data_IF_080942941018
#
_entry.id   IF_080942941018
#
_cell.length_a   1.000
_cell.length_b   1.000
_cell.length_c   1.000
_cell.angle_alpha   90.00
_cell.angle_beta   90.00
_cell.angle_gamma   90.00
#
_symmetry.space_group_name_H-M   'P 1'
#
loop_
_entity.id
_entity.type
_entity.pdbx_description
1 polymer ?
#
# COMPACT_ATOMS: atom_id res chain seq x y z
N UNK A 1 35.81 -41.26 -44.54
CA UNK A 1 36.43 -41.70 -43.17
C UNK A 1 35.86 -40.99 -42.22
N UNK A 2 35.00 -42.21 -41.59
CA UNK A 2 35.21 -42.83 -40.61
C UNK A 2 35.18 -42.35 -39.47
N UNK A 3 34.12 -42.34 -38.42
CA UNK A 3 34.25 -42.88 -37.51
C UNK A 3 34.65 -42.17 -36.35
N UNK A 4 33.24 -42.14 -34.92
CA UNK A 4 33.73 -42.74 -34.00
C UNK A 4 32.54 -42.37 -32.98
N UNK A 5 31.55 -42.74 -32.73
CA UNK A 5 31.10 -44.24 -31.66
C UNK A 5 31.70 -44.62 -30.65
N UNK A 6 32.02 -44.20 -29.71
CA UNK A 6 30.24 -44.74 -28.82
C UNK A 6 30.44 -44.58 -27.43
N UNK A 7 29.25 -44.71 -26.02
CA UNK A 7 28.72 -45.25 -25.40
C UNK A 7 27.80 -45.13 -24.77
N UNK A 8 26.51 -45.46 -24.75
CA UNK A 8 25.80 -46.49 -23.35
C UNK A 8 25.76 -45.93 -22.24
N UNK A 9 24.64 -46.44 -21.22
CA UNK A 9 23.35 -46.49 -21.30
C UNK A 9 22.82 -46.62 -20.08
N UNK A 10 21.88 -45.68 -19.69
CA UNK A 10 20.57 -45.99 -19.26
C UNK A 10 19.73 -47.19 -18.06
N UNK A 11 18.90 -47.24 -17.73
CA UNK A 11 18.06 -47.03 -16.57
C UNK A 11 17.60 -48.17 -15.65
N UNK A 12 16.72 -47.55 -14.01
CA UNK A 12 15.88 -48.28 -13.67
C UNK A 12 15.66 -48.11 -12.69
N UNK A 13 14.18 -47.22 -12.61
CA UNK A 13 12.84 -47.97 -11.77
C UNK A 13 13.29 -48.48 -10.16
N UNK A 14 12.11 -47.71 -8.82
CA UNK A 14 10.85 -47.49 -8.84
C UNK A 14 10.62 -47.12 -7.49
N UNK A 15 8.93 -46.75 -6.96
CA UNK A 15 8.41 -46.67 -6.02
C UNK A 15 8.65 -46.61 -4.93
N UNK A 16 7.58 -46.02 -4.32
CA UNK A 16 6.65 -46.56 -2.82
C UNK A 16 7.38 -45.68 -1.67
N UNK A 17 6.24 -44.35 -1.19
CA UNK A 17 6.65 -44.41 0.27
C UNK A 17 6.73 -45.50 1.72
N UNK A 18 6.63 -45.60 3.05
CA UNK A 18 5.99 -44.38 3.83
C UNK A 18 6.67 -43.95 5.10
N UNK A 19 6.89 -43.27 5.89
CA UNK A 19 6.81 -42.76 7.45
C UNK A 19 7.67 -43.46 8.24
N UNK A 20 7.39 -42.69 9.68
CA UNK A 20 8.43 -42.91 10.84
C UNK A 20 9.52 -42.25 11.37
N UNK A 21 9.89 -41.49 12.00
CA UNK A 21 11.05 -41.14 13.62
C UNK A 21 12.20 -40.88 13.15
N UNK A 22 12.74 -39.90 14.01
CA UNK A 22 13.61 -39.56 14.85
C UNK A 22 13.82 -38.26 15.62
N UNK A 23 13.69 -37.96 16.62
CA UNK A 23 14.18 -36.81 17.64
C UNK A 23 15.67 -37.11 18.45
N UNK A 24 16.12 -37.00 18.61
CA UNK A 24 16.51 -35.81 20.04
C UNK A 24 16.83 -34.62 20.07
N UNK A 25 16.15 -33.62 20.56
CA UNK A 25 17.39 -32.87 21.84
C UNK A 25 16.60 -31.52 22.37
N UNK A 26 16.32 -31.61 23.44
CA UNK A 26 16.09 -30.35 24.15
C UNK A 26 17.12 -29.50 25.03
N UNK A 27 17.66 -28.67 25.16
CA UNK A 27 17.79 -27.41 26.41
C UNK A 27 17.19 -26.89 26.78
N UNK A 28 17.30 -27.27 27.99
CA UNK A 28 16.76 -26.13 29.26
C UNK A 28 17.99 -25.77 30.08
N UNK A 29 18.19 -24.44 30.17
CA UNK A 29 18.60 -24.19 31.51
C UNK A 29 18.31 -23.20 32.39
N UNK A 30 18.11 -23.12 33.62
CA UNK A 30 17.34 -21.76 34.74
C UNK A 30 18.47 -22.70 36.21
N UNK A 31 18.59 -21.38 37.02
CA UNK A 31 19.32 -21.05 37.85
C UNK A 31 18.68 -20.09 38.53
N UNK A 32 18.67 -19.33 39.55
CA UNK A 32 17.83 -20.09 41.26
C UNK A 32 17.47 -19.22 42.26
N UNK A 33 16.69 -18.86 43.10
CA UNK A 33 17.16 -19.68 44.26
C UNK A 33 15.93 -19.16 45.17
N UNK A 34 15.93 -19.39 46.91
CA UNK A 34 16.02 -21.00 47.60
C UNK A 34 15.22 -21.21 48.62
N UNK A 35 15.27 -22.11 48.91
CA UNK A 35 14.56 -23.56 49.79
C UNK A 35 14.84 -23.46 51.11
N UNK A 36 14.05 -23.33 52.22
CA UNK A 36 13.86 -23.95 53.26
C UNK A 36 12.96 -24.75 54.13
N UNK A 37 12.96 -26.11 54.18
CA UNK A 37 12.32 -27.48 54.53
C UNK A 37 12.25 -26.75 56.35
N UNK A 38 11.53 -27.89 57.16
CA UNK A 38 11.22 -29.29 57.44
C UNK A 38 9.80 -29.42 58.63
N UNK A 39 9.61 -30.25 59.04
CA UNK A 39 8.56 -31.00 59.04
C UNK A 39 8.86 -31.83 60.23
N UNK A 40 8.01 -32.73 60.72
CA UNK A 40 6.78 -32.98 61.46
C UNK A 40 6.31 -33.47 62.93
N UNK A 41 4.62 -33.42 62.70
CA UNK A 41 4.34 -34.01 63.69
C UNK A 41 4.56 -34.49 65.80
N UNK A 42 3.57 -34.29 66.28
CA UNK A 42 3.47 -35.04 67.49
C UNK A 42 2.25 -35.04 68.26
N UNK A 43 1.55 -35.49 68.56
CA UNK A 43 0.30 -36.14 69.88
C UNK A 43 -0.24 -35.25 70.70
N UNK A 44 -1.85 -35.92 70.63
CA UNK A 44 -2.72 -36.06 71.17
C UNK A 44 -2.57 -36.10 72.81
N UNK A 45 -3.17 -35.35 73.53
CA UNK A 45 -4.37 -35.91 74.99
C UNK A 45 -5.33 -35.09 75.10
N UNK A 46 -6.40 -35.12 75.43
CA UNK A 46 -7.91 -36.28 75.63
C UNK A 46 -7.91 -35.68 76.98
N UNK A 47 -9.28 -35.01 77.46
CA UNK A 47 -10.65 -34.97 78.46
C UNK A 47 -11.09 -33.82 79.24
N UNK A 48 -12.05 -33.44 79.53
CA UNK A 48 -13.64 -34.26 79.80
C UNK A 48 -14.25 -33.02 80.55
N UNK A 49 -15.10 -32.62 80.32
CA UNK A 49 -16.21 -32.49 81.46
C UNK A 49 -17.21 -31.31 81.39
N UNK A 50 -18.24 -31.99 81.28
CA UNK A 50 -19.85 -30.83 81.57
C UNK A 50 -19.89 -30.48 82.52
N UNK A 51 -20.45 -28.98 82.33
CA UNK A 51 -21.65 -28.71 83.89
C UNK A 51 -22.31 -27.49 82.71
N UNK A 52 -23.92 -27.53 82.86
CA UNK A 52 -24.49 -26.14 81.64
C UNK A 52 -24.44 -24.98 83.11
N UNK A 53 -24.18 -24.17 82.45
CA UNK A 53 -24.60 -22.59 83.32
C UNK A 53 -25.07 -22.18 82.24
N UNK A 54 -26.77 -20.90 82.03
CA UNK A 54 -27.04 -20.71 81.49
C UNK A 54 -26.45 -19.18 81.72
N UNK A 55 -25.08 -18.82 81.00
CA UNK A 55 -24.50 -17.27 81.52
C UNK A 55 -25.21 -16.40 80.32
N UNK A 56 -25.63 -15.30 80.64
CA UNK A 56 -26.13 -14.14 79.56
C UNK A 56 -24.92 -13.68 79.32
N UNK A 57 -24.47 -13.51 78.21
CA UNK A 57 -23.48 -13.37 77.40
C UNK A 57 -22.96 -11.94 77.05
N UNK A 58 -22.88 -11.49 78.38
CA UNK A 58 -21.78 -9.88 78.57
C UNK A 58 -20.51 -10.29 78.09
N UNK A 59 -20.86 -10.03 76.77
CA UNK A 59 -19.95 -9.99 75.93
C UNK A 59 -19.14 -8.63 75.83
N UNK A 60 -17.76 -8.80 75.93
CA UNK A 60 -16.68 -7.54 76.37
C UNK A 60 -17.00 -6.38 75.49
N UNK A 61 -16.96 -5.55 76.09
CA UNK A 61 -17.02 -4.10 74.87
C UNK A 61 -15.85 -4.17 73.63
N UNK A 62 -14.74 -4.81 73.83
CA UNK A 62 -13.54 -5.45 73.18
C UNK A 62 -13.94 -6.56 72.25
N UNK A 63 -14.72 -7.51 72.59
CA UNK A 63 -15.33 -8.40 71.31
C UNK A 63 -16.70 -7.35 71.05
N UNK A 64 -17.54 -6.66 71.26
CA UNK A 64 -18.56 -6.54 70.79
C UNK A 64 -17.89 -5.48 69.56
N UNK A 65 -17.13 -4.33 70.01
CA UNK A 65 -16.18 -3.69 68.65
C UNK A 65 -15.34 -4.36 67.73
N UNK A 66 -15.10 -5.50 68.41
CA UNK A 66 -14.76 -6.44 67.16
C UNK A 66 -15.34 -7.45 66.32
N UNK A 67 -16.57 -7.97 66.94
CA UNK A 67 -17.90 -8.18 66.37
C UNK A 67 -18.30 -7.31 65.39
N UNK A 68 -18.17 -5.81 65.78
CA UNK A 68 -18.61 -4.96 64.89
C UNK A 68 -17.92 -4.40 63.68
N UNK A 69 -16.44 -4.92 63.97
CA UNK A 69 -15.58 -4.39 63.04
C UNK A 69 -15.65 -5.85 62.04
N UNK A 70 -15.82 -7.23 62.47
CA UNK A 70 -15.94 -7.96 61.87
C UNK A 70 -17.32 -8.33 60.77
N UNK A 71 -18.41 -7.34 60.75
CA UNK A 71 -19.42 -7.44 59.76
C UNK A 71 -18.98 -6.84 58.40
N UNK A 72 -19.24 -8.19 57.89
CA UNK A 72 -19.31 -8.52 56.31
C UNK A 72 -19.36 -6.88 55.80
N UNK A 73 -18.62 -6.39 55.47
CA UNK A 73 -19.49 -4.75 54.40
C UNK A 73 -20.33 -5.57 53.56
N UNK A 74 -21.60 -4.54 54.10
CA UNK A 74 -23.16 -5.13 52.95
C UNK A 74 -22.43 -5.12 51.64
N UNK A 75 -22.21 -6.59 51.01
CA UNK A 75 -22.11 -6.04 49.22
C UNK A 75 -23.40 -5.67 48.79
N UNK A 76 -23.02 -4.75 47.91
CA UNK A 76 -24.26 -3.80 47.25
C UNK A 76 -24.72 -4.45 46.16
N UNK A 77 -25.52 -4.76 45.41
CA UNK A 77 -26.18 -5.62 44.82
C UNK A 77 -25.29 -5.75 43.27
N UNK A 78 -25.02 -6.75 42.85
CA UNK A 78 -24.08 -6.42 41.71
C UNK A 78 -24.11 -5.60 40.27
N UNK A 79 -25.58 -5.12 40.29
CA UNK A 79 -26.38 -4.25 39.02
C UNK A 79 -25.46 -3.00 39.03
N UNK A 80 -25.10 -2.53 40.32
CA UNK A 80 -24.48 -1.16 40.40
C UNK A 80 -22.96 -1.00 39.87
N UNK A 81 -22.39 -2.06 39.98
CA UNK A 81 -20.57 -2.69 39.53
C UNK A 81 -20.64 -2.63 38.21
N UNK A 82 -21.77 -3.27 37.47
CA UNK A 82 -21.56 -3.78 36.10
C UNK A 82 -22.80 -3.33 35.21
N UNK A 83 -22.95 -1.82 34.88
CA UNK A 83 -23.93 -1.74 33.35
C UNK A 83 -22.83 -2.14 32.39
N UNK A 84 -23.13 -3.55 31.68
CA UNK A 84 -22.20 -3.39 30.32
C UNK A 84 -22.32 -2.36 29.74
N UNK A 85 -21.19 -2.27 28.83
CA UNK A 85 -21.16 -0.58 28.26
C UNK A 85 -22.16 -0.51 27.36
N UNK A 86 -22.58 -2.55 26.93
CA UNK A 86 -23.54 -2.60 25.82
C UNK A 86 -25.18 -2.00 26.44
N UNK A 87 -25.38 -1.87 27.47
CA UNK A 87 -26.67 -1.45 28.09
C UNK A 87 -26.74 0.02 28.28
N UNK A 88 -25.38 0.72 28.10
CA UNK A 88 -25.31 2.25 27.90
C UNK A 88 -25.53 2.59 26.73
N UNK A 89 -25.70 1.39 25.57
CA UNK A 89 -25.80 1.48 24.22
C UNK A 89 -27.44 1.72 24.07
N UNK A 90 -27.99 0.94 24.78
CA UNK A 90 -29.50 0.96 24.69
C UNK A 90 -30.46 2.17 25.48
N UNK A 91 -29.80 2.91 25.89
CA UNK A 91 -30.01 4.14 26.26
C UNK A 91 -30.43 4.84 25.14
N UNK A 92 -31.47 4.67 24.80
CA UNK A 92 -31.92 6.16 23.29
C UNK A 92 -31.40 6.88 23.73
N UNK A 93 -30.87 8.28 23.04
CA UNK A 93 -29.99 9.42 23.36
C UNK A 93 -31.48 10.09 23.58
N UNK A 94 -31.24 10.61 24.77
CA UNK A 94 -32.18 11.40 25.46
C UNK A 94 -32.42 12.91 23.96
N UNK A 95 -33.06 13.44 23.49
CA UNK A 95 -32.74 13.99 21.89
C UNK A 95 -33.37 15.34 22.86
N UNK A 96 -32.04 16.49 23.33
CA UNK A 96 -32.49 17.47 23.91
C UNK A 96 -34.01 18.22 22.90
N UNK A 97 -34.83 18.65 23.56
CA UNK A 97 -36.01 19.61 22.65
C UNK A 97 -35.77 20.67 22.52
N UNK A 98 -34.29 21.20 23.15
CA UNK A 98 -34.15 22.66 22.31
C UNK A 98 -32.89 22.34 21.42
N UNK A 99 -32.58 21.35 20.86
CA UNK A 99 -31.44 20.64 19.93
C UNK A 99 -32.18 21.43 18.41
N UNK A 100 -30.98 22.68 17.86
CA UNK A 100 -31.77 23.02 16.38
C UNK A 100 -32.18 21.95 15.34
N UNK A 101 -33.20 22.14 15.04
CA UNK A 101 -33.97 21.25 14.17
C UNK A 101 -33.30 21.05 12.37
N UNK A 102 -32.95 20.44 11.92
CA UNK A 102 -32.99 20.91 10.33
C UNK A 102 -33.92 21.41 10.15
N UNK A 103 -34.44 22.61 9.65
CA UNK A 103 -35.30 23.88 8.86
C UNK A 103 -35.29 23.82 7.42
N UNK A 104 -36.56 23.10 6.56
CA UNK A 104 -36.81 23.10 5.31
C UNK A 104 -36.70 22.09 4.95
N UNK A 105 -37.51 22.13 3.81
CA UNK A 105 -37.67 20.78 3.07
C UNK A 105 -36.20 20.08 2.94
N UNK A 106 -36.27 18.67 2.89
CA UNK A 106 -34.59 17.79 2.81
C UNK A 106 -34.41 17.83 0.83
N UNK A 107 -33.12 18.25 0.98
CA UNK A 107 -33.01 18.66 -0.44
C UNK A 107 -32.83 16.96 -0.70
N UNK A 108 -33.32 17.14 -1.95
CA UNK A 108 -33.31 15.78 -2.78
C UNK A 108 -31.77 15.86 -3.54
N UNK A 109 -30.81 14.39 -4.38
CA UNK A 109 -30.17 14.88 -5.25
C UNK A 109 -30.87 15.07 -6.25
N UNK A 110 -30.45 15.89 -6.95
CA UNK A 110 -30.51 15.91 -8.52
C UNK A 110 -30.13 15.26 -9.54
N UNK A 111 -30.97 14.32 -10.39
CA UNK A 111 -30.54 13.13 -11.00
C UNK A 111 -30.23 14.06 -12.30
N UNK A 112 -28.97 14.34 -12.76
CA UNK A 112 -28.52 14.52 -14.06
C UNK A 112 -28.79 13.89 -15.68
N UNK A 113 -29.40 14.74 -16.75
CA UNK A 113 -28.89 13.40 -17.84
C UNK A 113 -28.17 12.53 -17.85
N UNK A 114 -28.69 11.34 -18.26
CA UNK A 114 -27.58 10.18 -18.90
C UNK A 114 -26.70 10.49 -19.63
N UNK A 115 -25.62 10.24 -19.14
CA UNK A 115 -24.41 10.49 -20.54
C UNK A 115 -24.57 9.25 -21.31
N UNK A 116 -24.74 9.90 -22.56
CA UNK A 116 -25.19 9.04 -23.41
C UNK A 116 -23.81 8.84 -24.45
N UNK A 117 -22.72 7.74 -24.32
CA UNK A 117 -21.66 7.94 -25.08
C UNK A 117 -21.79 8.08 -26.65
N UNK A 118 -21.31 8.22 -27.59
CA UNK A 118 -21.70 7.71 -28.65
C UNK A 118 -21.40 6.47 -29.52
N UNK A 119 -22.12 5.64 -30.01
CA UNK A 119 -21.08 4.39 -30.46
C UNK A 119 -20.18 4.84 -31.35
N UNK A 120 -19.25 4.07 -31.26
CA UNK A 120 -17.37 4.54 -32.03
C UNK A 120 -16.95 5.37 -31.98
N UNK A 121 -17.05 6.26 -29.96
CA UNK A 121 -15.68 6.55 -29.78
C UNK A 121 -14.71 5.65 -28.90
N UNK A 122 -13.65 5.76 -28.76
CA UNK A 122 -12.79 4.73 -28.20
C UNK A 122 -13.10 4.98 -26.69
N UNK A 123 -13.32 3.77 -25.74
CA UNK A 123 -12.89 3.88 -24.67
C UNK A 123 -12.28 4.21 -23.87
N UNK A 124 -11.34 3.90 -24.43
CA UNK A 124 -10.02 4.64 -23.58
C UNK A 124 -9.03 5.58 -24.17
N UNK A 125 -8.24 5.95 -23.83
CA UNK A 125 -7.57 7.12 -23.71
C UNK A 125 -6.39 6.96 -24.58
N UNK A 126 -5.41 5.71 -24.64
CA UNK A 126 -4.59 4.84 -25.52
C UNK A 126 -5.08 4.85 -27.04
N UNK A 127 -6.43 3.96 -26.96
CA UNK A 127 -7.37 3.95 -27.98
C UNK A 127 -7.73 5.08 -28.50
N UNK A 128 -8.02 5.92 -28.10
CA UNK A 128 -7.75 7.10 -28.57
C UNK A 128 -7.35 8.05 -29.16
N UNK A 129 -5.74 8.30 -28.75
CA UNK A 129 -4.54 8.59 -29.33
C UNK A 129 -3.88 7.96 -30.67
N UNK A 130 -4.14 6.38 -30.77
CA UNK A 130 -4.12 5.74 -31.49
C UNK A 130 -4.93 5.81 -32.74
N UNK A 131 -6.02 6.02 -32.46
CA UNK A 131 -6.85 6.95 -33.60
C UNK A 131 -6.79 8.01 -34.11
N UNK A 132 -6.82 8.86 -33.69
CA UNK A 132 -6.60 9.92 -33.87
C UNK A 132 -5.10 10.70 -34.36
N UNK A 133 -4.09 10.07 -33.93
CA UNK A 133 -2.72 9.99 -34.63
C UNK A 133 -3.16 9.36 -36.04
N UNK A 134 -3.47 8.31 -36.37
CA UNK A 134 -4.02 8.06 -38.00
C UNK A 134 -4.91 8.68 -38.70
N UNK A 135 -6.05 9.13 -37.97
CA UNK A 135 -6.86 9.70 -39.02
C UNK A 135 -6.32 11.57 -38.91
N UNK A 136 -5.96 12.38 -38.01
CA UNK A 136 -6.10 13.63 -37.95
C UNK A 136 -4.33 13.63 -37.04
N UNK A 137 -3.46 13.10 -37.65
CA UNK A 137 -2.04 13.16 -37.08
C UNK A 137 -1.45 14.41 -37.27
N UNK A 138 -1.54 15.10 -38.21
CA UNK A 138 -0.92 16.49 -38.22
C UNK A 138 -1.61 17.59 -37.34
N UNK A 139 -2.47 17.53 -37.03
CA UNK A 139 -3.44 17.87 -35.80
C UNK A 139 -2.52 18.17 -34.88
N UNK A 140 -2.40 19.41 -34.14
CA UNK A 140 -1.94 19.61 -32.65
C UNK A 140 -3.17 18.89 -31.62
N UNK A 141 -2.26 18.27 -30.90
CA UNK A 141 -2.53 17.46 -29.76
C UNK A 141 -2.33 18.17 -28.35
N UNK A 142 -0.93 18.53 -28.75
CA UNK A 142 -0.71 19.87 -27.14
C UNK A 142 -0.03 20.74 -27.99
N UNK A 143 0.14 21.72 -27.42
CA UNK A 143 0.32 23.60 -27.10
C UNK A 143 1.03 23.77 -26.05
N UNK A 144 1.95 23.93 -25.84
CA UNK A 144 2.91 24.21 -24.12
C UNK A 144 3.19 25.82 -24.82
N UNK A 145 2.96 26.77 -23.42
CA UNK A 145 3.24 28.11 -23.78
C UNK A 145 4.35 28.48 -22.59
N UNK A 146 5.32 29.85 -22.78
CA UNK A 146 5.82 30.23 -21.95
C UNK A 146 5.18 31.11 -20.76
N UNK A 147 5.55 31.39 -19.73
CA UNK A 147 4.89 32.67 -18.65
C UNK A 147 4.70 33.78 -19.26
N UNK A 148 4.94 33.97 -20.71
CA UNK A 148 4.17 35.51 -21.58
C UNK A 148 2.84 34.64 -22.24
N UNK A 149 2.61 33.65 -22.35
CA UNK A 149 1.34 33.30 -23.15
C UNK A 149 1.10 32.65 -24.23
N UNK A 150 2.92 33.02 -24.74
CA UNK A 150 3.26 32.49 -26.58
C UNK A 150 3.14 30.55 -26.36
N UNK A 151 3.07 30.17 -27.67
CA UNK A 151 3.50 28.92 -28.06
C UNK A 151 4.78 28.86 -28.26
N UNK A 152 5.29 28.04 -27.34
CA UNK A 152 6.95 27.62 -27.13
C UNK A 152 6.81 26.56 -28.00
N UNK A 153 5.85 25.18 -27.78
CA UNK A 153 6.07 24.05 -28.33
C UNK A 153 4.73 23.34 -28.96
N UNK A 154 4.70 22.83 -29.73
CA UNK A 154 3.06 22.36 -30.32
C UNK A 154 3.41 20.80 -31.16
N UNK A 155 3.11 20.08 -30.35
CA UNK A 155 3.11 18.92 -30.24
C UNK A 155 1.59 18.12 -31.41
N UNK A 156 1.94 17.19 -32.41
CA UNK A 156 0.89 16.99 -33.16
C UNK A 156 0.30 15.55 -32.47
N UNK A 157 -0.70 14.68 -32.65
CA UNK A 157 -1.16 13.45 -32.35
C UNK A 157 -0.03 12.55 -33.03
N UNK A 158 0.44 12.61 -34.19
CA UNK A 158 1.24 11.72 -34.69
C UNK A 158 2.79 11.54 -34.17
N UNK A 159 3.10 12.83 -33.41
CA UNK A 159 4.28 13.06 -32.88
C UNK A 159 4.20 12.65 -31.59
N UNK A 160 2.64 12.58 -30.73
CA UNK A 160 2.71 11.75 -29.66
C UNK A 160 2.78 10.79 -29.35
N UNK A 161 2.38 10.05 -30.08
CA UNK A 161 2.25 8.66 -30.33
C UNK A 161 3.47 8.08 -30.44
N UNK A 162 4.03 8.94 -32.04
CA UNK A 162 5.65 8.61 -32.06
C UNK A 162 6.53 8.50 -30.82
N UNK A 163 6.08 9.31 -30.07
CA UNK A 163 7.59 9.80 -28.68
C UNK A 163 6.81 8.42 -27.67
N UNK A 164 5.35 8.51 -27.31
CA UNK A 164 5.24 7.22 -26.51
C UNK A 164 5.57 6.22 -26.81
N UNK A 165 5.31 5.86 -27.99
CA UNK A 165 5.39 4.50 -28.78
C UNK A 165 7.20 4.11 -28.16
N UNK A 166 7.57 5.28 -28.62
CA UNK A 166 9.19 4.94 -27.78
C UNK A 166 9.89 4.67 -26.40
N UNK A 167 8.50 5.27 -25.83
CA UNK A 167 8.33 5.24 -24.34
C UNK A 167 7.75 3.23 -24.17
N UNK A 168 7.08 3.43 -24.74
CA UNK A 168 6.68 2.15 -24.49
C UNK A 168 7.66 0.80 -24.94
N UNK A 169 8.43 1.15 -25.99
CA UNK A 169 9.38 -0.21 -26.64
C UNK A 169 10.45 -0.03 -25.04
N UNK A 170 11.23 0.63 -25.26
CA UNK A 170 11.72 0.98 -24.08
C UNK A 170 11.42 0.21 -22.79
N UNK A 171 10.35 0.28 -22.14
CA UNK A 171 9.84 -0.09 -20.91
C UNK A 171 9.44 -1.78 -20.93
N UNK A 172 9.86 -2.15 -22.34
CA UNK A 172 8.98 -3.35 -22.80
C UNK A 172 10.44 -4.45 -23.16
N UNK A 173 11.74 -3.53 -23.62
CA UNK A 173 12.45 -4.21 -24.29
C UNK A 173 13.85 -4.38 -23.94
N UNK A 174 14.08 -3.54 -22.92
CA UNK A 174 15.20 -3.90 -21.58
C UNK A 174 15.60 -2.44 -20.83
N UNK A 175 15.49 -2.34 -19.73
CA UNK A 175 15.40 -1.72 -18.71
C UNK A 175 16.72 -1.56 -18.12
N UNK A 176 17.41 -0.43 -17.83
CA UNK A 176 18.76 -0.13 -16.88
C UNK A 176 20.16 -0.52 -17.58
N UNK A 177 21.30 0.21 -16.76
CA UNK A 177 22.61 -0.16 -17.71
C UNK A 177 22.98 -1.52 -18.22
N UNK A 178 22.30 -2.74 -17.86
CA UNK A 178 22.39 -3.82 -18.26
C UNK A 178 21.49 -4.62 -18.92
N UNK A 179 20.34 -4.06 -19.37
CA UNK A 179 19.04 -4.42 -19.59
C UNK A 179 18.65 -5.99 -18.65
N UNK A 180 19.03 -5.93 -17.45
CA UNK A 180 18.60 -6.64 -16.59
C UNK A 180 17.09 -6.42 -16.22
N UNK A 181 16.13 -5.65 -16.79
CA UNK A 181 14.67 -5.46 -16.21
C UNK A 181 13.72 -5.26 -17.65
N UNK A 182 12.63 -5.43 -17.34
CA UNK A 182 11.78 -6.09 -18.57
C UNK A 182 10.12 -5.57 -17.64
N UNK A 183 9.34 -4.93 -18.14
CA UNK A 183 8.52 -4.70 -17.33
C UNK A 183 7.31 -5.40 -18.03
N UNK A 184 6.79 -6.40 -17.24
CA UNK A 184 5.06 -6.95 -17.28
C UNK A 184 3.97 -5.94 -17.53
N UNK A 185 2.90 -6.70 -18.10
CA UNK A 185 1.36 -5.90 -18.13
C UNK A 185 1.17 -5.26 -16.14
N UNK A 186 0.43 -4.65 -15.97
CA UNK A 186 0.66 -4.10 -14.91
C UNK A 186 1.34 -3.48 -13.69
N UNK A 187 2.63 -3.77 -14.48
CA UNK A 187 3.84 -3.60 -13.38
C UNK A 187 3.33 -2.01 -13.30
N UNK A 188 4.09 -1.44 -12.35
CA UNK A 188 3.69 0.40 -11.41
C UNK A 188 5.27 0.69 -12.27
N UNK A 189 4.57 2.12 -12.35
CA UNK A 189 5.83 2.91 -12.96
C UNK A 189 6.04 4.20 -12.36
N UNK A 190 6.14 4.68 -11.83
CA UNK A 190 6.47 6.34 -10.87
C UNK A 190 6.91 7.00 -12.35
N UNK A 191 6.13 8.70 -12.60
CA UNK A 191 6.66 9.53 -13.48
C UNK A 191 6.75 11.03 -12.38
N UNK A 192 7.89 11.25 -12.62
CA UNK A 192 8.79 12.60 -11.58
C UNK A 192 8.82 13.46 -12.81
N UNK A 193 8.15 14.57 -13.17
CA UNK A 193 8.42 15.62 -13.60
C UNK A 193 7.99 16.83 -13.12
N UNK A 194 8.38 17.75 -13.46
CA UNK A 194 8.22 19.23 -13.02
C UNK A 194 6.98 20.06 -13.77
N UNK A 195 6.29 21.05 -13.66
CA UNK A 195 5.22 21.67 -13.80
C UNK A 195 5.28 22.34 -15.18
N UNK A 196 6.99 22.75 -15.25
CA UNK A 196 7.28 23.32 -16.54
C UNK A 196 7.56 22.77 -17.76
N UNK A 197 7.39 20.88 -17.48
CA UNK A 197 7.53 20.28 -18.70
C UNK A 197 6.64 19.37 -18.95
N UNK A 198 5.25 19.71 -19.29
CA UNK A 198 4.31 19.03 -19.26
C UNK A 198 4.65 17.85 -20.54
N UNK A 199 5.08 18.15 -21.90
CA UNK A 199 5.12 17.25 -22.70
C UNK A 199 5.65 16.04 -22.48
N UNK A 200 7.09 16.27 -21.75
CA UNK A 200 7.72 15.30 -21.33
C UNK A 200 7.03 13.99 -20.28
N UNK A 201 6.08 14.60 -19.61
CA UNK A 201 5.65 13.66 -18.73
C UNK A 201 4.10 13.20 -19.47
N UNK A 202 3.72 13.72 -20.32
CA UNK A 202 2.57 13.74 -21.03
C UNK A 202 2.97 12.18 -22.04
N UNK A 203 4.03 12.55 -22.78
CA UNK A 203 4.79 11.13 -23.53
C UNK A 203 5.00 10.16 -22.63
N UNK A 204 5.49 10.35 -21.49
CA UNK A 204 6.06 9.36 -20.81
C UNK A 204 4.57 8.52 -20.06
N UNK A 205 3.62 9.20 -20.01
CA UNK A 205 2.05 8.92 -19.10
C UNK A 205 1.59 7.80 -20.19
N UNK A 206 1.27 8.67 -21.37
CA UNK A 206 0.81 7.84 -23.30
C UNK A 206 1.92 6.22 -23.34
N UNK A 207 2.91 6.45 -22.70
CA UNK A 207 4.29 5.40 -23.01
C UNK A 207 4.02 4.68 -21.94
N UNK A 208 3.54 4.57 -20.75
CA UNK A 208 3.26 4.10 -20.06
C UNK A 208 2.06 2.76 -20.13
N UNK A 209 0.60 3.69 -20.90
CA UNK A 209 -0.84 3.49 -21.33
C UNK A 209 -0.13 2.14 -22.57
N UNK A 210 0.58 2.75 -23.27
CA UNK A 210 0.84 1.93 -24.50
C UNK A 210 1.58 0.59 -24.43
N UNK A 211 2.43 0.90 -23.25
CA UNK A 211 3.32 -0.76 -22.85
C UNK A 211 2.26 -1.51 -21.48
N UNK A 212 1.04 -1.28 -21.32
CA UNK A 212 -0.32 -2.25 -20.57
C UNK A 212 0.31 -2.35 -18.63
N UNK A 213 1.34 -0.84 -18.71
CA UNK A 213 1.78 -0.67 -17.08
C UNK A 213 1.60 0.69 -16.52
N UNK A 214 0.95 0.76 -15.26
CA UNK A 214 0.22 1.33 -14.28
C UNK A 214 1.04 2.93 -14.30
N UNK A 215 1.14 3.98 -14.78
CA UNK A 215 1.65 5.41 -14.10
C UNK A 215 0.98 5.67 -13.13
N UNK A 216 2.21 5.94 -12.27
CA UNK A 216 1.84 6.48 -10.80
C UNK A 216 2.78 8.31 -10.94
N UNK A 217 1.98 9.34 -11.05
CA UNK A 217 1.95 10.41 -11.20
C UNK A 217 2.28 10.68 -9.59
N UNK A 218 3.63 11.72 -9.13
CA UNK A 218 4.14 12.02 -8.04
C UNK A 218 5.04 13.34 -8.35
N UNK A 219 5.46 13.71 -7.23
CA UNK A 219 5.80 15.57 -7.17
C UNK A 219 7.05 14.81 -7.45
N UNK A 220 8.28 16.10 -7.94
CA UNK A 220 9.38 15.61 -7.11
C UNK A 220 10.12 15.99 -6.21
N UNK A 221 10.85 15.02 -5.64
CA UNK A 221 11.21 14.30 -4.38
C UNK A 221 12.02 15.92 -3.92
N UNK A 222 11.96 16.07 -3.25
CA UNK A 222 12.63 17.51 -2.26
C UNK A 222 13.74 16.67 -2.04
N UNK A 223 15.71 17.28 -1.66
CA UNK A 223 16.54 17.05 -1.30
C UNK A 223 16.43 17.43 0.17
N UNK A 224 15.67 18.47 0.21
CA UNK A 224 15.05 18.14 1.80
C UNK A 224 14.52 16.79 2.53
N UNK A 225 15.09 16.38 3.70
CA UNK A 225 15.00 14.91 4.28
C UNK A 225 13.19 15.52 4.63
N UNK A 226 12.16 15.83 3.85
CA UNK A 226 10.92 16.31 4.67
C UNK A 226 9.79 14.91 4.31
N UNK A 227 8.84 14.64 5.18
CA UNK A 227 8.15 13.91 5.42
C UNK A 227 7.50 13.47 4.40
N UNK A 228 7.54 14.67 3.04
CA UNK A 228 6.74 14.70 1.98
C UNK A 228 7.69 13.56 0.96
N UNK A 229 8.60 13.81 1.32
CA UNK A 229 9.47 12.49 0.27
C UNK A 229 9.48 11.27 0.64
N UNK A 230 9.40 11.21 2.10
CA UNK A 230 9.30 9.43 2.67
C UNK A 230 8.03 8.84 2.67
N UNK A 231 6.53 10.18 2.25
CA UNK A 231 5.47 9.81 1.92
C UNK A 231 5.36 8.99 0.92
N UNK A 232 6.17 9.44 -0.16
CA UNK A 232 6.12 9.02 -1.65
C UNK A 232 7.19 7.93 -1.70
N UNK A 233 7.61 7.55 -0.68
CA UNK A 233 8.68 6.52 -0.75
C UNK A 233 7.67 5.14 -0.12
N UNK A 234 7.15 5.81 0.78
CA UNK A 234 5.79 4.51 1.21
C UNK A 234 4.66 4.03 0.32
N UNK A 235 4.43 5.28 -0.43
CA UNK A 235 3.55 5.33 -1.86
C UNK A 235 4.10 3.93 -2.09
N UNK A 236 5.16 4.37 -3.28
CA UNK A 236 5.95 3.72 -4.18
C UNK A 236 6.24 2.41 -4.01
N UNK A 237 6.65 2.30 -2.18
CA UNK A 237 6.26 0.81 -1.88
C UNK A 237 5.15 0.15 -2.03
N UNK A 238 3.87 0.70 -1.32
CA UNK A 238 2.63 -0.18 -1.16
C UNK A 238 2.43 -0.69 -2.77
N UNK A 239 3.02 0.26 -3.62
CA UNK A 239 2.42 -0.07 -5.08
C UNK A 239 3.06 -0.80 -5.60
N UNK A 240 4.49 -1.11 -5.18
CA UNK A 240 5.51 -2.03 -5.86
C UNK A 240 5.89 -1.44 -6.91
N UNK A 241 6.44 -0.19 -6.80
CA UNK A 241 6.79 0.44 -7.99
C UNK A 241 7.85 0.04 -8.41
N UNK A 242 8.56 -0.29 -9.99
CA UNK A 242 9.85 -0.71 -10.09
C UNK A 242 10.60 0.59 -10.79
N UNK A 243 10.20 1.34 -11.43
CA UNK A 243 10.62 1.90 -12.00
C UNK A 243 10.26 3.18 -11.62
N UNK A 244 11.28 4.50 -12.41
CA UNK A 244 10.57 5.82 -12.23
C UNK A 244 11.16 6.50 -13.56
N UNK A 245 10.21 6.97 -14.20
CA UNK A 245 10.67 7.90 -15.37
C UNK A 245 10.78 9.23 -15.15
N UNK A 246 11.87 10.17 -15.56
CA UNK A 246 12.14 11.57 -15.32
C UNK A 246 12.53 12.15 -16.69
N UNK A 247 12.62 13.12 -16.61
CA UNK A 247 13.69 14.29 -17.71
C UNK A 247 14.80 14.86 -17.09
N UNK A 248 15.79 15.08 -18.09
CA UNK A 248 17.24 15.50 -17.64
C UNK A 248 17.52 16.41 -16.76
N UNK A 249 16.22 17.12 -16.60
CA UNK A 249 15.90 18.18 -15.80
C UNK A 249 15.93 18.07 -14.28
N UNK A 250 14.79 17.21 -14.11
CA UNK A 250 15.17 16.71 -12.83
C UNK A 250 16.12 15.36 -12.14
N UNK A 251 16.41 14.46 -13.21
CA UNK A 251 17.42 13.62 -13.27
C UNK A 251 18.59 14.42 -12.96
N UNK A 252 19.49 15.70 -13.29
CA UNK A 252 20.59 16.25 -12.77
C UNK A 252 20.33 17.04 -11.15
N UNK A 253 19.20 17.45 -10.96
CA UNK A 253 19.04 17.72 -9.83
C UNK A 253 18.80 16.68 -8.38
N UNK A 254 19.09 15.61 -8.48
CA UNK A 254 19.00 14.92 -7.59
C UNK A 254 20.34 14.07 -7.01
N UNK A 255 20.81 13.56 -6.10
CA UNK A 255 21.49 13.77 -5.35
C UNK A 255 21.93 12.11 -6.57
N UNK A 256 23.32 12.18 -6.59
CA UNK A 256 24.11 11.10 -7.26
C UNK A 256 25.41 9.83 -6.60
N UNK A 257 25.24 8.25 -6.65
CA UNK A 257 26.61 7.64 -6.25
C UNK A 257 27.59 8.28 -6.54
N UNK A 258 29.07 7.43 -6.24
CA UNK A 258 30.20 7.53 -6.93
C UNK A 258 30.11 7.22 -8.28
N UNK A 259 29.11 6.33 -8.42
CA UNK A 259 29.09 5.20 -9.69
C UNK A 259 28.49 6.34 -10.65
N UNK A 260 27.41 7.21 -10.43
CA UNK A 260 26.78 7.77 -11.66
C UNK A 260 25.18 8.21 -11.25
N UNK A 261 24.99 7.10 -10.90
CA UNK A 261 23.52 6.46 -10.50
C UNK A 261 22.83 7.42 -9.29
N UNK A 262 21.52 7.61 -9.40
CA UNK A 262 20.95 7.87 -8.63
C UNK A 262 20.88 7.86 -7.16
N UNK A 263 21.29 8.27 -6.02
CA UNK A 263 21.82 8.00 -4.77
C UNK A 263 20.52 7.52 -4.26
N UNK A 264 20.30 6.65 -3.46
CA UNK A 264 19.18 6.37 -2.41
C UNK A 264 18.42 6.75 -1.91
N UNK A 265 17.22 7.40 -2.35
CA UNK A 265 15.75 8.54 -1.30
C UNK A 265 15.42 7.75 -0.28
N UNK A 266 15.88 8.12 1.06
CA UNK A 266 15.18 7.37 2.21
C UNK A 266 14.04 7.20 2.24
N UNK A 267 13.66 5.62 2.79
CA UNK A 267 11.82 5.34 2.33
C UNK A 267 11.88 4.77 1.22
N UNK A 268 12.46 5.07 0.42
CA UNK A 268 11.57 4.34 -1.47
C UNK A 268 12.37 3.41 -1.63
N UNK A 269 11.36 2.08 -2.35
CA UNK A 269 11.67 0.89 -2.89
C UNK A 269 13.15 0.73 -3.46
N UNK A 270 13.53 -0.13 -3.89
CA UNK A 270 14.83 -0.17 -4.97
C UNK A 270 14.22 0.20 -6.18
N UNK A 271 14.20 1.34 -6.98
CA UNK A 271 13.86 1.42 -8.04
C UNK A 271 14.90 1.70 -8.78
N UNK A 272 14.85 1.12 -10.47
CA UNK A 272 15.52 2.11 -11.42
C UNK A 272 15.12 3.19 -12.05
N UNK A 273 15.92 4.33 -12.11
CA UNK A 273 15.89 5.31 -12.90
C UNK A 273 15.78 5.27 -13.86
N UNK A 274 14.78 6.34 -14.97
CA UNK A 274 15.13 5.97 -16.39
C UNK A 274 14.55 7.92 -16.99
N UNK A 275 16.08 8.28 -17.99
CA UNK A 275 15.66 9.51 -18.22
C UNK A 275 15.66 9.28 -19.47
N UNK A 276 13.82 10.23 -19.56
CA UNK A 276 13.45 9.66 -21.08
C UNK A 276 14.24 10.73 -22.19
N UNK A 277 14.61 11.39 -21.84
CA UNK A 277 15.57 12.45 -22.81
C UNK A 277 16.89 11.45 -23.67
N UNK A 278 17.44 11.49 -22.42
CA UNK A 278 18.48 10.60 -23.38
C UNK A 278 18.27 9.19 -24.41
N UNK A 279 17.16 8.51 -23.75
CA UNK A 279 16.06 7.43 -24.61
C UNK A 279 15.56 8.78 -26.40
N UNK A 280 15.65 9.86 -26.07
CA UNK A 280 14.93 10.36 -27.51
C UNK A 280 15.98 10.06 -28.95
N UNK A 281 17.16 10.39 -28.61
CA UNK A 281 18.14 10.63 -29.70
C UNK A 281 18.96 9.29 -29.94
N UNK A 282 19.02 8.53 -28.46
CA UNK A 282 20.38 7.62 -28.77
C UNK A 282 19.78 6.42 -28.72
N UNK A 283 17.98 6.17 -28.31
CA UNK A 283 17.72 4.81 -27.97
C UNK A 283 17.17 3.91 -29.44
N UNK A 284 17.22 2.48 -29.36
CA UNK A 284 16.72 1.60 -29.99
C UNK A 284 15.13 2.64 -30.28
N UNK A 285 15.14 2.72 -31.56
CA UNK A 285 13.70 2.92 -31.99
C UNK A 285 13.09 1.18 -32.24
N UNK A 286 12.13 1.46 -32.11
CA UNK A 286 11.22 0.14 -31.97
C UNK A 286 11.27 -0.03 -33.75
N UNK A 287 11.81 -1.82 -33.89
CA UNK A 287 11.60 -2.24 -35.08
C UNK A 287 10.20 -1.80 -35.82
N UNK A 288 10.21 -1.64 -37.47
CA UNK A 288 8.86 -1.13 -38.14
C UNK A 288 7.88 -2.79 -37.84
N UNK A 289 8.09 -4.10 -37.28
CA UNK A 289 7.47 -4.82 -37.42
C UNK A 289 7.38 -4.72 -35.40
N UNK A 290 7.90 -4.00 -34.74
CA UNK A 290 7.26 -3.88 -33.49
C UNK A 290 5.84 -3.48 -32.94
N UNK A 291 5.12 -4.53 -32.73
CA UNK A 291 3.44 -4.20 -32.35
C UNK A 291 3.71 -3.81 -30.64
N UNK A 292 3.20 -2.71 -30.17
CA UNK A 292 2.51 -2.79 -29.12
C UNK A 292 1.74 -4.08 -28.71
N UNK A 293 1.73 -4.45 -27.29
CA UNK A 293 1.04 -5.33 -26.17
C UNK A 293 -0.39 -5.03 -26.34
N UNK A 294 -0.70 -6.18 -26.02
CA UNK A 294 -2.53 -6.28 -26.15
C UNK A 294 -2.48 -5.44 -25.05
N UNK A 295 -3.93 -4.60 -24.96
CA UNK A 295 -4.55 -3.89 -24.03
C UNK A 295 -5.31 -4.41 -22.81
N UNK A 296 -4.94 -3.61 -21.63
CA UNK A 296 -5.88 -3.94 -20.93
C UNK A 296 -7.07 -3.97 -20.85
N UNK A 297 -7.84 -4.98 -20.22
CA UNK A 297 -9.49 -4.87 -20.36
C UNK A 297 -9.87 -3.34 -19.73
N UNK A 298 -11.32 -2.60 -20.48
CA UNK A 298 -11.33 -1.80 -19.63
C UNK A 298 -11.63 -1.36 -18.20
N UNK A 299 -11.93 -2.68 -17.34
CA UNK A 299 -12.61 -2.22 -15.97
C UNK A 299 -10.83 -2.29 -15.86
N UNK A 300 -9.88 -2.23 -16.03
CA UNK A 300 -8.79 -2.07 -15.09
C UNK A 300 -8.25 -0.94 -14.56
N UNK A 301 -7.31 -0.57 -13.74
CA UNK A 301 -7.10 0.59 -13.40
C UNK A 301 -5.87 1.04 -14.50
N UNK A 302 -6.18 2.14 -14.98
CA UNK A 302 -5.28 2.93 -16.07
C UNK A 302 -4.24 3.64 -15.60
N UNK A 303 -4.31 4.57 -14.63
CA UNK A 303 -2.84 5.14 -13.53
C UNK A 303 -3.52 5.30 -11.75
N UNK A 304 -2.54 5.77 -11.85
CA UNK A 304 -2.75 6.05 -10.11
C UNK A 304 -2.35 8.09 -9.79
N UNK A 305 -3.32 8.51 -9.13
CA UNK A 305 -2.42 10.23 -8.78
C UNK A 305 -2.91 10.25 -7.53
N UNK A 306 -2.16 10.91 -6.86
CA UNK A 306 -2.15 11.26 -5.44
C UNK A 306 -2.04 12.88 -5.28
N UNK A 307 -3.38 12.80 -4.48
CA UNK A 307 -4.01 14.09 -3.82
C UNK A 307 -3.23 14.51 -2.16
N UNK A 308 -2.28 15.36 -2.25
CA UNK A 308 -2.23 16.07 -0.79
C UNK A 308 -3.50 16.55 -0.74
N UNK A 309 -4.59 16.37 0.25
CA UNK A 309 -5.36 17.06 0.98
C UNK A 309 -4.80 17.47 2.20
N UNK A 310 -4.59 18.94 2.19
CA UNK A 310 -3.73 19.71 3.17
C UNK A 310 -4.95 19.88 4.25
N UNK A 311 -5.74 18.94 4.55
CA UNK A 311 -6.78 18.69 5.92
C UNK A 311 -6.72 17.26 6.48
N UNK A 312 -6.14 17.08 7.41
CA UNK A 312 -6.23 15.80 8.46
C UNK A 312 -6.93 14.65 7.71
N UNK A 313 -6.04 13.56 7.47
CA UNK A 313 -6.12 12.42 6.77
C UNK A 313 -5.98 11.82 5.19
N UNK A 314 -5.43 11.58 4.47
CA UNK A 314 -4.94 11.64 3.03
C UNK A 314 -5.87 10.36 2.89
N UNK A 315 -6.63 10.44 1.74
CA UNK A 315 -6.77 9.80 0.68
C UNK A 315 -6.70 8.96 -0.07
N UNK A 316 -6.12 7.88 -0.76
CA UNK A 316 -5.87 7.51 -1.93
C UNK A 316 -7.10 7.61 -2.64
N UNK A 317 -7.46 7.84 -3.75
CA UNK A 317 -8.40 7.90 -4.64
C UNK A 317 -7.89 6.96 -6.14
N UNK A 318 -8.66 5.78 -5.81
CA UNK A 318 -8.50 4.80 -7.40
C UNK A 318 -9.69 5.57 -7.87
N UNK A 319 -9.45 5.96 -9.54
CA UNK A 319 -10.45 5.94 -10.22
C UNK A 319 -10.71 5.21 -11.02
N UNK A 320 -11.89 4.09 -11.39
CA UNK A 320 -11.61 3.51 -12.46
C UNK A 320 -12.29 4.20 -13.94
N UNK A 321 -12.09 4.05 -14.63
CA UNK A 321 -12.78 4.41 -16.13
C UNK A 321 -14.44 4.52 -16.44
N UNK A 322 -14.46 5.91 -16.46
CA UNK A 322 -15.45 6.31 -17.24
C UNK A 322 -16.36 5.40 -18.45
#
# INVERSE_FOLDING_TARGET
MSASAAQLSRPEHELCGPSTSSDPYCHNFGIASPTMSSQPTGTVSRQLSTCGLVCPTRVSEKIQQLVNTLQRPKRRPLPEYFIDEDDQVLVQPVQDPNAPCPRGAPTEPLVGEKLVVPSGLPRNIESALQRYAGLIGKTPALTCMDISGRSVLVLTYAKLLQRSTRIAFLLLNKLGHRGELSLKPRDRVALVYTSNDPVSFLVAFYGCLLASVLPIAIEVPSSRKDGASQDMGFLLSSQDARVVLTNEHVYKSLQRTASGDVAPLPGWPNVTWINTDHHGAGARKPPKDWVLPERLPPDETMYIEVSFIWYHSSICRFMPTL
#
